data_IF_930568013137
#
_entry.id   IF_930568013137
#
_cell.length_a   1.000
_cell.length_b   1.000
_cell.length_c   1.000
_cell.angle_alpha   90.00
_cell.angle_beta   90.00
_cell.angle_gamma   90.00
#
_symmetry.space_group_name_H-M   'P 1'
#
loop_
_entity.id
_entity.type
_entity.pdbx_description
1 polymer ?
#
# COMPACT_ATOMS: atom_id res chain seq x y z
N UNK A 1 -34.48 16.40 -4.10
CA UNK A 1 -33.32 16.16 -3.08
C UNK A 1 -32.08 15.51 -3.22
N UNK A 2 -30.89 16.33 -3.05
CA UNK A 2 -29.93 15.80 -3.36
C UNK A 2 -29.11 14.19 -2.74
N UNK A 3 -28.86 13.52 -3.53
CA UNK A 3 -28.86 12.31 -3.36
C UNK A 3 -27.82 12.12 -1.97
N UNK A 4 -28.13 11.79 -1.16
CA UNK A 4 -27.39 11.48 0.15
C UNK A 4 -26.28 10.14 -0.39
N UNK A 5 -25.28 9.73 0.38
CA UNK A 5 -24.24 8.99 0.48
C UNK A 5 -25.33 8.04 1.08
N UNK A 6 -24.93 6.48 0.79
CA UNK A 6 -26.11 5.52 1.54
C UNK A 6 -25.04 4.33 1.16
N UNK A 7 -24.82 3.33 2.17
CA UNK A 7 -24.09 1.91 2.05
C UNK A 7 -24.92 1.38 1.21
N UNK A 8 -24.63 0.53 0.52
CA UNK A 8 -24.75 -0.42 -0.71
C UNK A 8 -25.05 -1.56 -0.60
N UNK A 9 -23.63 -1.82 0.41
CA UNK A 9 -23.69 -3.30 0.55
C UNK A 9 -22.57 -3.17 1.55
N UNK A 10 -22.52 -4.38 2.65
CA UNK A 10 -21.05 -4.12 2.99
C UNK A 10 -20.91 -6.00 3.29
N UNK A 11 -19.27 -6.35 3.15
CA UNK A 11 -18.49 -7.50 2.60
C UNK A 11 -17.75 -7.39 4.04
N UNK A 12 -18.32 -8.90 4.76
CA UNK A 12 -17.25 -9.07 5.74
C UNK A 12 -16.23 -9.72 5.44
N UNK A 13 -15.29 -9.51 6.21
CA UNK A 13 -13.65 -10.10 5.75
C UNK A 13 -13.06 -11.47 6.13
N UNK A 14 -14.18 -12.17 6.92
CA UNK A 14 -14.31 -13.44 6.61
C UNK A 14 -14.11 -14.20 5.30
N UNK A 15 -12.90 -15.17 5.30
CA UNK A 15 -12.68 -16.24 4.50
C UNK A 15 -13.07 -17.31 4.87
N UNK A 16 -13.98 -18.46 3.74
CA UNK A 16 -13.94 -19.90 4.28
C UNK A 16 -12.73 -21.05 3.60
N UNK A 17 -11.71 -20.37 4.21
CA UNK A 17 -10.50 -21.11 4.47
C UNK A 17 -10.20 -21.57 6.02
N UNK A 18 -10.85 -21.34 6.71
CA UNK A 18 -10.69 -22.40 7.92
C UNK A 18 -9.35 -22.12 8.89
N UNK A 19 -9.56 -22.96 10.21
CA UNK A 19 -8.41 -22.88 11.01
C UNK A 19 -7.42 -23.99 10.32
N UNK A 20 -7.68 -24.15 9.13
CA UNK A 20 -6.49 -25.58 8.71
C UNK A 20 -5.21 -24.28 7.88
N UNK A 21 -5.78 -23.31 7.48
CA UNK A 21 -4.85 -22.01 6.61
C UNK A 21 -4.39 -21.38 7.78
N UNK A 22 -5.45 -20.81 8.42
CA UNK A 22 -4.57 -19.96 9.16
C UNK A 22 -3.92 -20.47 10.67
N UNK A 23 -2.81 -19.88 11.36
CA UNK A 23 -2.60 -20.18 12.52
C UNK A 23 -3.22 -19.65 13.32
N UNK A 24 -4.04 -21.07 14.57
CA UNK A 24 -4.57 -20.28 15.71
C UNK A 24 -3.57 -19.63 16.63
N UNK A 25 -4.25 -18.34 16.60
CA UNK A 25 -3.71 -17.08 17.79
C UNK A 25 -4.27 -17.58 18.80
N UNK A 26 -3.65 -18.00 20.47
CA UNK A 26 -3.79 -18.19 20.91
C UNK A 26 -4.98 -17.04 21.80
N UNK A 27 -6.81 -17.35 22.10
CA UNK A 27 -7.23 -16.47 22.35
C UNK A 27 -7.80 -15.56 21.99
N UNK A 28 -7.10 -14.74 20.73
CA UNK A 28 -7.97 -14.03 20.28
C UNK A 28 -8.90 -14.16 18.70
N UNK A 29 -10.10 -13.90 18.75
CA UNK A 29 -10.94 -13.60 17.50
C UNK A 29 -10.29 -12.76 16.13
N UNK A 30 -9.66 -13.15 15.36
CA UNK A 30 -8.90 -12.70 14.04
C UNK A 30 -9.65 -11.02 13.94
N UNK A 31 -8.85 -9.79 14.36
CA UNK A 31 -8.97 -8.96 13.83
C UNK A 31 -8.68 -8.34 12.30
N UNK A 32 -9.32 -7.84 11.96
CA UNK A 32 -8.46 -7.02 10.36
C UNK A 32 -8.25 -5.32 11.36
N UNK A 33 -6.68 -5.26 10.76
CA UNK A 33 -6.99 -3.63 11.42
C UNK A 33 -6.06 -3.24 10.42
N UNK A 34 -6.46 -1.96 10.18
CA UNK A 34 -5.64 -0.80 9.48
C UNK A 34 -4.31 -0.60 9.86
N UNK A 35 -3.12 -0.44 8.91
CA UNK A 35 -1.86 -0.35 10.23
C UNK A 35 -1.40 1.39 9.15
N UNK A 36 -0.46 1.87 10.30
CA UNK A 36 0.20 2.70 9.31
C UNK A 36 1.55 2.20 9.11
N UNK A 37 1.52 2.25 7.71
CA UNK A 37 2.75 1.40 6.71
C UNK A 37 4.34 2.36 7.44
N UNK A 38 4.18 3.17 7.31
CA UNK A 38 6.29 3.62 8.39
C UNK A 38 6.21 3.20 9.96
N UNK A 39 4.74 3.23 10.20
CA UNK A 39 4.79 2.18 11.99
C UNK A 39 5.32 0.82 11.61
N UNK A 40 4.92 0.17 10.47
CA UNK A 40 4.69 -1.41 10.70
C UNK A 40 6.14 -1.43 10.18
N UNK A 41 6.81 -0.36 9.25
CA UNK A 41 8.30 -0.29 8.43
C UNK A 41 8.93 -0.36 9.56
N UNK A 42 9.27 0.70 10.73
CA UNK A 42 10.08 0.71 12.30
C UNK A 42 9.82 -0.39 12.79
N UNK A 43 8.93 -1.32 13.04
CA UNK A 43 8.89 -2.35 13.55
C UNK A 43 9.44 -3.30 12.65
N UNK A 44 9.55 -3.71 11.74
CA UNK A 44 9.84 -5.18 10.98
C UNK A 44 11.37 -5.04 10.41
N UNK A 45 11.61 -3.40 10.62
CA UNK A 45 13.33 -2.82 10.46
C UNK A 45 14.05 -3.61 12.32
N UNK A 46 13.13 -3.43 12.91
CA UNK A 46 13.58 -3.45 14.39
C UNK A 46 14.90 -4.92 14.52
N UNK A 47 16.06 -4.51 14.92
CA UNK A 47 16.80 -5.76 15.07
C UNK A 47 17.42 -6.47 13.89
N UNK A 48 17.43 -5.68 13.07
CA UNK A 48 18.09 -6.02 11.91
C UNK A 48 19.05 -5.02 10.86
N UNK A 49 19.41 -4.26 11.86
CA UNK A 49 20.62 -3.48 11.71
C UNK A 49 21.98 -4.28 10.97
N UNK A 50 22.47 -5.27 11.40
CA UNK A 50 23.67 -6.34 11.03
C UNK A 50 22.86 -7.01 9.61
N UNK A 51 21.67 -7.02 9.54
CA UNK A 51 21.41 -7.71 7.92
C UNK A 51 21.24 -7.32 7.17
N UNK A 52 20.81 -5.20 6.96
CA UNK A 52 20.05 -4.65 6.00
C UNK A 52 21.90 -3.74 5.70
N UNK A 53 21.42 -4.14 4.49
CA UNK A 53 22.55 -3.35 3.49
C UNK A 53 22.22 -2.07 2.90
N UNK A 54 22.03 -0.87 3.23
CA UNK A 54 21.35 0.10 2.68
C UNK A 54 22.41 0.71 1.11
N UNK A 55 21.10 1.47 0.23
CA UNK A 55 22.09 2.12 -1.02
C UNK A 55 22.88 0.77 -2.06
N UNK A 56 22.07 -0.51 -1.81
CA UNK A 56 22.91 -1.59 -2.69
C UNK A 56 21.25 -1.40 -3.40
N UNK A 57 21.48 -0.99 -4.27
CA UNK A 57 20.53 -1.33 -5.99
C UNK A 57 20.60 -2.08 -6.75
N UNK A 58 19.90 -3.49 -6.38
CA UNK A 58 20.69 -4.59 -7.60
C UNK A 58 20.58 -4.39 -8.92
N UNK A 59 21.27 -4.47 -9.93
CA UNK A 59 21.36 -4.23 -11.16
C UNK A 59 21.32 -5.63 -11.31
N UNK A 60 21.60 -6.43 -11.22
CA UNK A 60 22.06 -7.97 -11.86
C UNK A 60 22.65 -9.13 -11.42
N UNK A 61 21.82 -10.29 -11.76
CA UNK A 61 22.65 -11.56 -11.01
C UNK A 61 23.33 -12.33 -12.09
N UNK A 62 24.04 -12.94 -11.57
CA UNK A 62 24.96 -14.39 -12.29
C UNK A 62 24.79 -16.00 -11.19
N UNK A 63 24.46 -16.90 -11.86
CA UNK A 63 24.71 -18.23 -11.30
C UNK A 63 26.41 -18.76 -11.73
N UNK A 64 26.79 -19.27 -10.70
CA UNK A 64 28.23 -19.50 -11.38
C UNK A 64 28.10 -21.30 -11.11
N UNK A 65 29.65 -21.46 -11.62
CA UNK A 65 29.52 -23.54 -12.03
C UNK A 65 29.13 -24.26 -10.79
N UNK A 66 29.49 -24.01 -9.53
CA UNK A 66 29.20 -24.11 -8.29
C UNK A 66 27.60 -23.76 -7.53
N UNK A 67 26.77 -23.34 -8.81
CA UNK A 67 25.34 -22.84 -8.72
C UNK A 67 24.95 -22.03 -6.89
N UNK A 68 26.08 -21.02 -7.38
CA UNK A 68 25.85 -20.28 -6.15
C UNK A 68 25.14 -18.60 -7.00
N UNK A 69 24.32 -18.10 -6.27
CA UNK A 69 24.27 -17.00 -6.89
C UNK A 69 24.70 -15.47 -6.54
N UNK A 70 25.64 -14.46 -7.69
CA UNK A 70 26.15 -13.56 -7.03
C UNK A 70 25.13 -12.65 -7.74
N UNK A 71 24.58 -11.37 -6.76
CA UNK A 71 24.38 -10.04 -7.43
C UNK A 71 25.06 -8.99 -6.96
N UNK A 72 25.11 -8.35 -8.17
CA UNK A 72 25.64 -7.40 -8.58
C UNK A 72 24.88 -5.82 -8.10
N UNK A 73 25.60 -4.64 -7.84
CA UNK A 73 25.06 -3.81 -7.73
C UNK A 73 25.41 -2.34 -8.21
N UNK A 74 24.90 -1.28 -8.01
CA UNK A 74 24.85 -0.18 -8.54
C UNK A 74 26.09 0.11 -8.55
N UNK A 75 26.50 0.46 -7.03
CA UNK A 75 27.95 1.23 -6.65
C UNK A 75 28.98 0.30 -6.84
N UNK A 76 28.72 -0.88 -7.67
CA UNK A 76 29.90 -1.95 -8.26
C UNK A 76 30.08 -2.98 -7.18
N UNK A 77 29.81 -2.97 -6.05
CA UNK A 77 29.79 -4.03 -5.36
C UNK A 77 29.08 -5.47 -5.78
N UNK A 78 29.17 -6.19 -5.07
CA UNK A 78 28.71 -8.05 -5.29
C UNK A 78 28.76 -8.83 -4.12
N UNK A 79 27.65 -9.30 -4.12
CA UNK A 79 27.54 -10.58 -2.88
C UNK A 79 26.83 -11.80 -3.40
N UNK A 80 27.91 -12.87 -2.99
CA UNK A 80 27.58 -14.10 -3.55
C UNK A 80 27.10 -14.70 -2.20
N UNK A 81 25.82 -15.18 -2.75
CA UNK A 81 24.84 -16.68 -1.44
C UNK A 81 24.72 -17.74 -2.21
N UNK A 82 23.81 -18.51 -1.49
CA UNK A 82 23.06 -20.27 -1.95
C UNK A 82 21.68 -19.60 -2.73
N UNK A 83 21.21 -18.49 -2.44
CA UNK A 83 19.66 -18.41 -2.62
C UNK A 83 19.88 -16.78 -2.96
N UNK A 84 18.75 -16.32 -3.69
CA UNK A 84 18.16 -15.19 -4.20
C UNK A 84 17.03 -14.66 -4.39
N UNK A 85 16.56 -14.36 -3.23
CA UNK A 85 15.04 -13.73 -2.69
C UNK A 85 15.00 -12.64 -3.66
N UNK A 86 14.06 -12.53 -5.19
CA UNK A 86 13.85 -10.98 -5.62
C UNK A 86 12.22 -10.49 -4.79
N UNK A 87 12.89 -9.82 -4.03
CA UNK A 87 11.72 -8.95 -2.81
C UNK A 87 11.76 -7.24 -2.90
N UNK A 88 12.19 -7.04 -4.06
CA UNK A 88 12.42 -5.41 -4.54
C UNK A 88 11.36 -4.65 -5.32
N UNK A 89 10.14 -5.21 -5.32
CA UNK A 89 8.92 -4.59 -5.62
C UNK A 89 8.46 -4.81 -7.10
N UNK A 90 7.44 -4.32 -7.09
CA UNK A 90 6.73 -3.91 -8.72
C UNK A 90 7.68 -3.83 -9.85
N UNK A 91 8.84 -2.86 -9.76
CA UNK A 91 9.72 -2.77 -10.61
C UNK A 91 11.06 -3.34 -10.30
N UNK A 92 10.85 -4.85 -10.36
CA UNK A 92 12.04 -5.90 -9.56
C UNK A 92 12.65 -6.53 -10.96
N UNK A 93 14.30 -5.73 -10.38
CA UNK A 93 15.20 -6.45 -11.41
C UNK A 93 15.57 -8.17 -11.21
N UNK A 94 15.25 -8.71 -10.12
CA UNK A 94 15.03 -10.25 -9.76
C UNK A 94 14.25 -10.65 -11.27
N UNK A 95 13.14 -9.95 -11.27
CA UNK A 95 11.61 -10.40 -11.66
C UNK A 95 12.25 -10.42 -13.43
N UNK A 96 13.03 -9.39 -13.80
CA UNK A 96 13.38 -9.01 -15.06
C UNK A 96 14.17 -10.46 -15.84
N UNK A 97 15.21 -10.71 -14.60
CA UNK A 97 16.48 -11.79 -15.03
C UNK A 97 15.39 -13.26 -15.01
N UNK A 98 14.76 -13.46 -14.24
CA UNK A 98 13.93 -14.81 -13.76
C UNK A 98 12.88 -15.13 -14.46
N UNK A 99 12.24 -14.59 -14.68
CA UNK A 99 10.30 -14.18 -14.93
C UNK A 99 10.47 -13.72 -16.16
N UNK A 100 11.22 -12.86 -17.59
CA UNK A 100 11.19 -11.99 -18.44
C UNK A 100 9.21 -12.15 -18.95
N UNK A 101 8.94 -13.07 -19.34
CA UNK A 101 7.76 -12.91 -19.39
C UNK A 101 6.69 -13.06 -18.38
N UNK A 102 6.84 -13.15 -17.36
CA UNK A 102 6.00 -12.67 -16.12
C UNK A 102 5.56 -11.12 -15.96
N UNK A 103 5.11 -10.73 -17.01
CA UNK A 103 4.29 -9.06 -17.44
C UNK A 103 3.44 -8.32 -16.11
N UNK A 104 3.81 -7.27 -15.90
CA UNK A 104 2.87 -6.18 -15.20
C UNK A 104 2.28 -5.52 -16.49
N UNK A 105 0.94 -5.14 -16.45
CA UNK A 105 0.09 -4.55 -17.29
C UNK A 105 -0.20 -3.48 -16.28
N UNK A 106 -0.53 -1.91 -17.24
CA UNK A 106 -1.49 -0.90 -16.54
C UNK A 106 -2.64 -1.14 -16.04
N UNK A 107 -3.72 -0.90 -14.62
CA UNK A 107 -4.91 -1.32 -14.96
C UNK A 107 -5.46 -0.61 -15.11
N UNK A 108 -5.44 0.70 -15.84
CA UNK A 108 -5.82 1.53 -16.59
C UNK A 108 -6.42 2.67 -15.78
N UNK A 109 -6.19 2.51 -14.01
CA UNK A 109 -6.71 3.34 -13.02
C UNK A 109 -5.44 4.38 -12.38
N UNK A 110 -5.46 5.89 -12.69
CA UNK A 110 -4.68 6.62 -11.80
C UNK A 110 -5.74 6.75 -10.29
N UNK A 111 -5.17 6.56 -9.24
CA UNK A 111 -5.40 7.44 -7.63
C UNK A 111 -4.94 8.13 -7.11
N UNK A 112 -5.04 8.88 -6.28
CA UNK A 112 -4.62 10.07 -5.59
C UNK A 112 -4.79 9.74 -4.12
N UNK A 113 -3.38 9.19 -3.29
CA UNK A 113 -3.61 9.17 -1.80
C UNK A 113 -3.77 10.03 -1.17
N UNK A 114 -4.56 10.35 0.62
CA UNK A 114 -4.27 11.45 1.38
C UNK A 114 -4.30 11.10 2.56
N UNK A 115 -4.04 11.89 3.30
CA UNK A 115 -4.75 11.66 4.88
C UNK A 115 -5.47 12.59 5.49
N UNK A 116 -6.56 12.51 5.89
CA UNK A 116 -7.61 13.11 6.63
C UNK A 116 -7.67 13.08 7.90
N UNK A 117 -8.03 13.90 8.69
CA UNK A 117 -8.15 14.27 10.24
C UNK A 117 -9.09 13.44 10.88
N UNK A 118 -9.33 12.49 11.71
CA UNK A 118 -10.05 11.64 12.12
C UNK A 118 -11.56 12.70 12.30
N UNK A 119 -11.35 14.01 12.97
CA UNK A 119 -12.45 15.19 13.41
C UNK A 119 -13.16 15.10 12.31
N UNK A 120 -12.54 15.77 10.89
CA UNK A 120 -13.39 16.55 9.89
C UNK A 120 -14.00 15.14 9.07
N UNK A 121 -13.57 13.81 9.09
CA UNK A 121 -13.95 12.04 8.58
C UNK A 121 -15.36 12.30 9.53
N UNK A 122 -15.20 12.44 10.99
CA UNK A 122 -16.86 12.19 12.07
C UNK A 122 -17.50 13.29 11.07
N UNK A 123 -17.43 14.86 11.31
CA UNK A 123 -18.24 15.40 11.10
C UNK A 123 -18.79 15.86 9.62
N UNK A 124 -17.98 15.35 8.43
CA UNK A 124 -18.36 15.60 7.15
C UNK A 124 -18.49 14.31 6.59
N UNK A 125 -17.89 13.05 6.77
CA UNK A 125 -17.88 12.04 5.89
C UNK A 125 -19.16 10.85 6.77
N UNK A 126 -19.21 10.07 6.23
CA UNK A 126 -19.83 8.30 6.73
C UNK A 126 -19.28 8.16 7.83
N UNK A 127 -19.92 7.89 8.86
CA UNK A 127 -19.57 7.54 10.06
C UNK A 127 -18.42 5.67 10.08
N UNK A 128 -19.47 5.41 8.62
CA UNK A 128 -18.22 3.96 8.75
C UNK A 128 -17.00 3.84 8.19
N UNK A 129 -16.30 5.16 7.48
CA UNK A 129 -15.52 5.61 7.14
C UNK A 129 -14.40 5.57 8.33
N UNK A 130 -14.77 5.66 9.73
CA UNK A 130 -14.15 5.17 11.36
C UNK A 130 -14.34 4.13 11.93
N UNK A 131 -15.67 3.95 11.86
CA UNK A 131 -16.13 2.36 12.23
C UNK A 131 -15.92 0.94 11.29
N UNK A 132 -15.36 1.23 10.48
CA UNK A 132 -15.19 0.22 9.39
C UNK A 132 -14.15 -0.74 9.10
N UNK A 133 -13.52 -1.38 8.28
CA UNK A 133 -12.41 -1.75 7.82
C UNK A 133 -11.85 -0.15 6.34
N UNK A 134 -13.12 -0.69 5.56
CA UNK A 134 -12.31 -0.10 4.65
C UNK A 134 -14.11 0.41 3.62
N UNK A 135 -14.41 1.68 3.43
CA UNK A 135 -15.55 2.09 2.61
C UNK A 135 -15.29 2.71 1.23
N UNK A 136 -15.81 2.28 0.17
CA UNK A 136 -15.84 2.57 -0.86
C UNK A 136 -16.79 3.27 -1.66
N UNK A 137 -16.93 4.61 -2.01
CA UNK A 137 -18.13 5.03 -2.63
C UNK A 137 -17.91 4.94 -4.15
N UNK A 138 -18.52 5.23 -5.74
CA UNK A 138 -18.07 5.24 -6.27
C UNK A 138 -19.37 5.73 -7.30
N UNK A 139 -19.42 6.40 -8.65
CA UNK A 139 -20.38 7.16 -9.44
C UNK A 139 -20.41 6.30 -10.91
N UNK A 140 -21.91 6.81 -11.54
CA UNK A 140 -21.85 6.34 -13.08
C UNK A 140 -20.47 6.25 -13.72
N UNK A 141 -19.31 7.22 -13.67
CA UNK A 141 -18.16 7.20 -14.44
C UNK A 141 -16.97 7.00 -13.41
N UNK A 142 -17.74 5.65 -12.53
CA UNK A 142 -16.20 4.88 -12.59
C UNK A 142 -15.29 5.47 -11.69
N UNK A 143 -15.81 6.50 -11.12
CA UNK A 143 -14.34 8.02 -9.90
C UNK A 143 -15.21 6.89 -9.02
N UNK A 144 -14.14 6.84 -8.18
CA UNK A 144 -14.17 6.35 -6.93
C UNK A 144 -13.29 6.82 -5.44
N UNK A 145 -14.12 6.94 -4.27
CA UNK A 145 -13.29 7.34 -2.77
C UNK A 145 -13.47 6.40 -1.84
N UNK A 146 -12.32 5.64 -1.66
CA UNK A 146 -11.80 5.23 -0.46
C UNK A 146 -11.91 5.76 0.55
N UNK A 147 -12.17 5.36 1.29
CA UNK A 147 -12.06 5.70 2.88
C UNK A 147 -11.95 4.67 4.04
N UNK A 148 -10.03 4.99 5.05
CA UNK A 148 -10.20 3.58 5.73
C UNK A 148 -9.39 3.86 7.03
N UNK A 149 -9.93 3.59 8.14
CA UNK A 149 -9.52 4.43 9.50
C UNK A 149 -7.75 3.94 10.03
N UNK A 150 -7.29 4.63 10.59
CA UNK A 150 -5.50 4.06 10.97
C UNK A 150 -5.94 4.68 12.15
N UNK A 151 -6.32 3.99 13.26
CA UNK A 151 -6.97 4.38 14.78
C UNK A 151 -5.66 3.44 15.87
N UNK A 152 -5.40 4.40 16.31
CA UNK A 152 -4.26 4.65 17.69
C UNK A 152 -4.78 4.40 18.79
N UNK A 153 -5.10 3.59 19.47
CA UNK A 153 -5.94 3.52 20.88
C UNK A 153 -4.45 3.92 21.66
N UNK A 154 -3.80 3.86 21.50
CA UNK A 154 -2.01 4.40 21.82
C UNK A 154 -1.31 5.08 21.05
N UNK A 155 -0.89 6.06 20.92
CA UNK A 155 0.56 6.77 19.90
C UNK A 155 1.64 5.44 19.65
N UNK A 156 2.01 5.36 19.08
CA UNK A 156 3.20 4.47 18.25
C UNK A 156 4.54 4.38 19.01
N UNK A 157 4.71 5.69 19.63
CA UNK A 157 5.67 5.68 20.59
C UNK A 157 5.68 5.70 21.86
N UNK A 158 4.51 5.65 22.53
CA UNK A 158 4.31 5.48 23.83
C UNK A 158 3.97 4.28 23.98
N UNK A 159 3.64 3.67 22.97
CA UNK A 159 3.19 1.86 22.89
C UNK A 159 4.27 1.51 22.97
N UNK A 160 5.50 1.91 22.06
CA UNK A 160 6.91 1.09 22.40
C UNK A 160 7.53 1.20 23.62
N UNK A 161 7.47 2.12 24.08
CA UNK A 161 7.96 2.59 25.46
C UNK A 161 7.09 1.46 26.34
N UNK A 162 6.08 1.27 26.67
CA UNK A 162 5.67 0.69 27.58
C UNK A 162 5.31 -1.02 26.98
N UNK A 163 5.50 -1.09 26.21
CA UNK A 163 5.80 -2.38 25.70
C UNK A 163 7.06 -2.90 25.66
N UNK A 164 8.26 -1.74 26.24
CA UNK A 164 9.95 -2.46 26.34
C UNK A 164 10.18 -2.70 24.73
N UNK A 165 9.97 -2.29 23.81
CA UNK A 165 10.71 -2.92 22.34
C UNK A 165 11.64 -2.87 21.75
N UNK A 166 12.59 -1.37 23.06
CA UNK A 166 13.79 -1.70 22.06
C UNK A 166 14.07 -1.14 20.94
N UNK A 167 12.84 -0.10 20.69
CA UNK A 167 12.87 0.34 19.25
C UNK A 167 12.33 1.81 19.06
N UNK A 168 12.89 3.07 18.89
CA UNK A 168 11.99 4.07 18.71
C UNK A 168 11.07 4.41 17.83
N UNK A 169 9.70 4.41 17.92
CA UNK A 169 8.87 4.28 17.11
C UNK A 169 8.63 5.83 16.90
N UNK A 170 8.43 6.92 15.95
CA UNK A 170 8.09 8.04 15.48
C UNK A 170 6.22 8.32 15.90
N UNK A 171 5.95 9.60 16.72
CA UNK A 171 5.20 9.41 17.21
C UNK A 171 4.11 9.80 15.96
N UNK A 172 2.81 9.16 15.91
CA UNK A 172 1.65 9.19 15.40
C UNK A 172 0.40 9.26 15.71
N UNK A 173 -0.43 10.03 15.46
CA UNK A 173 -1.82 10.69 15.36
C UNK A 173 -2.57 9.80 14.70
N UNK A 174 -4.16 9.48 15.02
CA UNK A 174 -4.89 8.68 14.53
C UNK A 174 -5.06 9.63 12.89
N UNK A 175 -5.30 9.10 12.03
CA UNK A 175 -5.96 9.21 10.66
C UNK A 175 -6.58 8.94 10.06
N UNK A 176 -7.88 8.85 8.82
CA UNK A 176 -8.25 8.50 7.31
C UNK A 176 -7.17 8.49 6.15
N UNK A 177 -6.85 7.32 5.93
CA UNK A 177 -6.72 7.22 4.71
C UNK A 177 -7.68 7.59 3.67
N UNK A 178 -7.27 8.63 2.95
CA UNK A 178 -8.69 8.57 1.59
C UNK A 178 -7.90 8.59 0.33
N UNK A 179 -8.47 7.86 -0.33
CA UNK A 179 -7.88 7.40 -2.29
C UNK A 179 -9.17 7.60 -3.12
N UNK A 180 -8.63 8.75 -3.58
CA UNK A 180 -9.85 9.21 -5.26
C UNK A 180 -9.32 8.86 -6.28
N UNK A 181 -9.92 8.17 -7.01
CA UNK A 181 -9.16 7.28 -7.96
C UNK A 181 -10.48 7.50 -9.31
N UNK A 182 -9.54 6.84 -10.07
CA UNK A 182 -10.94 6.66 -11.63
C UNK A 182 -9.68 6.43 -12.83
N UNK A 183 -10.47 6.26 -13.99
CA UNK A 183 -9.86 6.32 -15.41
C UNK A 183 -8.38 7.13 -15.49
N UNK A 184 -7.46 7.20 -16.11
CA UNK A 184 -6.43 7.92 -16.04
C UNK A 184 -6.34 8.78 -17.11
N UNK A 185 -8.10 8.95 -17.67
CA UNK A 185 -8.31 10.25 -18.78
C UNK A 185 -8.43 11.44 -17.68
N UNK A 186 -8.89 11.24 -16.33
CA UNK A 186 -9.82 12.24 -15.68
C UNK A 186 -8.77 12.89 -15.20
N UNK A 187 -7.12 12.69 -15.18
CA UNK A 187 -5.79 13.58 -14.30
C UNK A 187 -5.23 13.67 -15.34
N UNK A 188 -4.34 14.71 -14.90
CA UNK A 188 -3.37 15.13 -15.74
C UNK A 188 -1.63 14.25 -16.23
N UNK A 189 -1.53 13.82 -17.61
CA UNK A 189 -1.31 13.06 -17.86
C UNK A 189 0.57 12.92 -16.93
N UNK A 190 0.51 14.65 -16.18
CA UNK A 190 1.69 14.54 -15.96
C UNK A 190 1.85 14.40 -14.29
N UNK A 191 0.72 14.10 -13.73
CA UNK A 191 0.11 13.92 -12.04
C UNK A 191 1.50 13.68 -11.59
N UNK A 192 2.71 12.97 -11.50
CA UNK A 192 3.03 12.44 -11.03
C UNK A 192 4.08 13.38 -10.29
N UNK A 193 4.24 14.48 -10.96
CA UNK A 193 5.27 15.69 -10.82
C UNK A 193 3.90 17.07 -9.98
N UNK A 194 2.75 16.76 -9.77
CA UNK A 194 2.46 17.79 -9.24
C UNK A 194 2.73 17.17 -7.52
N UNK A 195 2.75 18.91 -6.91
CA UNK A 195 2.59 18.46 -5.69
C UNK A 195 1.65 18.39 -5.03
N UNK A 196 1.98 17.82 -3.59
CA UNK A 196 0.62 17.37 -2.78
C UNK A 196 -0.58 18.38 -2.71
N UNK A 197 -0.10 19.31 -2.89
CA UNK A 197 -1.20 20.88 -2.98
C UNK A 197 -2.44 20.44 -4.21
N UNK A 198 -1.23 20.35 -5.20
CA UNK A 198 -2.16 20.15 -6.46
C UNK A 198 -2.98 19.14 -6.42
N UNK A 199 -2.68 18.04 -6.00
CA UNK A 199 -3.24 16.68 -5.95
C UNK A 199 -4.22 16.71 -4.94
N UNK A 200 -4.63 17.63 -3.87
CA UNK A 200 -5.65 17.73 -3.38
C UNK A 200 -6.29 18.03 -3.73
N UNK A 201 -5.97 19.20 -4.94
CA UNK A 201 -7.39 20.39 -5.55
C UNK A 201 -8.01 19.26 -6.76
N UNK A 202 -7.16 18.57 -7.27
CA UNK A 202 -7.36 17.51 -8.35
C UNK A 202 -8.58 16.41 -8.14
N UNK A 203 -7.99 15.74 -6.25
CA UNK A 203 -8.82 14.83 -6.10
C UNK A 203 -10.27 15.72 -5.62
N UNK A 204 -10.10 16.87 -4.90
CA UNK A 204 -11.46 17.35 -4.39
C UNK A 204 -12.14 17.63 -6.04
N UNK A 205 -11.44 18.26 -7.06
CA UNK A 205 -12.34 18.42 -8.25
C UNK A 205 -12.78 17.09 -8.69
N UNK A 206 -12.26 16.09 -8.70
CA UNK A 206 -12.77 14.95 -9.09
C UNK A 206 -14.64 14.69 -8.67
N UNK A 207 -14.32 14.75 -7.59
CA UNK A 207 -15.86 14.67 -6.41
C UNK A 207 -16.65 16.17 -6.58
N UNK A 208 -16.05 16.73 -7.14
CA UNK A 208 -17.19 18.22 -7.19
C UNK A 208 -18.19 18.18 -7.33
N UNK A 209 -18.66 16.92 -8.42
CA UNK A 209 -20.57 17.17 -8.38
C UNK A 209 -21.04 15.68 -7.62
N UNK A 210 -20.22 15.13 -7.03
CA UNK A 210 -20.69 14.28 -5.73
C UNK A 210 -21.26 15.09 -4.58
N UNK A 211 -22.33 14.65 -4.00
CA UNK A 211 -23.51 15.02 -3.07
C UNK A 211 -22.94 14.76 -1.88
N UNK A 212 -23.20 15.70 -0.61
CA UNK A 212 -22.82 16.16 0.71
C UNK A 212 -21.70 16.89 0.19
N UNK A 213 -20.59 16.48 1.30
CA UNK A 213 -19.49 17.01 1.71
C UNK A 213 -18.41 16.74 1.50
N UNK A 214 -18.16 15.29 -0.01
CA UNK A 214 -17.25 14.99 -0.31
C UNK A 214 -15.51 15.63 -0.85
N UNK A 215 -16.11 16.77 -1.58
CA UNK A 215 -15.09 17.30 -2.44
C UNK A 215 -14.47 18.56 -0.80
N UNK A 216 -15.45 18.82 0.03
CA UNK A 216 -14.79 19.71 1.21
C UNK A 216 -13.90 18.82 2.28
N UNK A 217 -14.50 17.46 2.29
CA UNK A 217 -13.76 16.23 3.01
C UNK A 217 -11.92 15.98 2.66
N UNK A 218 -11.75 15.95 1.09
CA UNK A 218 -11.08 15.99 0.87
C UNK A 218 -10.34 17.47 0.91
N UNK A 219 -10.94 18.11 1.14
CA UNK A 219 -10.01 19.43 1.43
C UNK A 219 -9.18 19.69 2.98
N UNK A 220 -9.93 18.86 3.64
CA UNK A 220 -9.48 18.98 5.09
C UNK A 220 -8.32 18.04 5.16
N UNK A 221 -7.78 17.17 3.88
CA UNK A 221 -6.71 16.46 4.17
C UNK A 221 -5.29 17.72 4.32
N UNK A 222 -4.30 17.34 4.87
CA UNK A 222 -3.17 17.95 4.98
C UNK A 222 -2.37 18.06 4.04
N UNK A 223 -2.38 19.46 3.88
CA UNK A 223 -1.78 19.42 2.36
C UNK A 223 -0.43 18.89 1.53
N UNK A 224 0.38 18.52 2.96
CA UNK A 224 1.61 17.81 2.34
C UNK A 224 1.27 16.16 2.68
N UNK A 225 0.18 15.16 2.49
CA UNK A 225 -0.07 14.67 2.23
C UNK A 225 0.02 13.38 1.14
N UNK A 226 -0.59 14.27 0.09
CA UNK A 226 -1.08 13.93 -0.92
C UNK A 226 0.17 12.90 -2.06
N UNK A 227 -0.40 12.24 -2.56
CA UNK A 227 0.48 11.72 -3.99
C UNK A 227 -0.50 10.45 -4.83
N UNK A 228 0.24 10.26 -6.17
CA UNK A 228 -0.24 9.73 -7.43
C UNK A 228 0.41 8.80 -7.29
N UNK A 229 -0.86 7.21 -7.77
CA UNK A 229 0.15 6.30 -7.81
C UNK A 229 -1.29 5.91 -9.53
N UNK A 230 -0.20 5.04 -10.00
CA UNK A 230 -0.72 4.66 -11.41
C UNK A 230 -0.63 3.36 -11.20
N UNK A 231 -2.05 2.77 -11.14
CA UNK A 231 -2.37 1.23 -10.98
C UNK A 231 -1.45 0.50 -11.62
N UNK A 232 -0.78 -0.60 -11.46
CA UNK A 232 -0.47 -1.80 -12.25
C UNK A 232 -1.35 -2.87 -11.87
N UNK A 233 -1.45 -4.13 -12.34
CA UNK A 233 -1.28 -5.82 -12.03
C UNK A 233 -0.92 -6.82 -12.72
N UNK A 234 -1.00 -7.69 -12.29
CA UNK A 234 0.00 -8.77 -12.60
C UNK A 234 -0.59 -9.35 -13.87
N UNK A 235 0.07 -9.92 -14.89
CA UNK A 235 -0.73 -11.18 -15.48
C UNK A 235 -0.58 -12.15 -14.82
N UNK A 236 -1.53 -12.96 -15.12
CA UNK A 236 -1.34 -14.56 -14.43
C UNK A 236 -0.27 -15.37 -15.14
N UNK A 237 0.61 -15.85 -14.60
CA UNK A 237 1.87 -16.65 -15.17
C UNK A 237 2.45 -18.11 -14.35
N UNK A 238 3.13 -18.67 -14.79
CA UNK A 238 3.83 -20.13 -13.73
C UNK A 238 5.25 -19.15 -13.82
N UNK A 239 5.49 -19.40 -12.74
CA UNK A 239 7.68 -19.26 -12.81
C UNK A 239 7.89 -20.82 -13.47
N UNK A 240 9.15 -20.93 -13.99
CA UNK A 240 9.46 -22.08 -14.83
C UNK A 240 10.28 -22.66 -13.34
N UNK A 241 10.57 -24.08 -13.85
CA UNK A 241 11.56 -24.64 -13.15
C UNK A 241 12.47 -24.50 -11.81
N UNK A 242 12.24 -24.90 -10.35
CA UNK A 242 13.19 -24.24 -9.25
C UNK A 242 14.16 -23.77 -9.48
N UNK A 243 14.49 -22.80 -9.53
CA UNK A 243 16.08 -22.91 -9.18
C UNK A 243 16.55 -21.77 -7.66
N UNK A 244 18.08 -21.85 -7.75
CA UNK A 244 18.42 -21.15 -6.63
C UNK A 244 17.51 -19.34 -6.44
N UNK A 245 17.32 -18.73 -7.56
CA UNK A 245 16.60 -17.81 -7.41
C UNK A 245 15.25 -18.04 -7.51
N UNK A 246 14.76 -17.19 -6.61
CA UNK A 246 12.93 -16.69 -6.68
C UNK A 246 12.44 -15.73 -6.12
N UNK A 247 10.99 -15.16 -6.04
CA UNK A 247 10.33 -14.04 -6.25
C UNK A 247 9.36 -14.05 -5.09
N UNK A 248 9.06 -13.15 -4.49
CA UNK A 248 8.13 -12.37 -3.03
C UNK A 248 7.27 -11.71 -3.37
N UNK A 249 6.40 -11.31 -2.94
CA UNK A 249 5.74 -9.75 -3.21
C UNK A 249 5.54 -9.28 -4.37
N UNK A 250 5.03 -8.33 -4.01
CA UNK A 250 5.23 -7.85 -5.28
C UNK A 250 6.20 -7.89 -6.39
N UNK A 251 7.01 -8.53 -6.46
CA UNK A 251 8.04 -8.49 -6.91
C UNK A 251 7.18 -9.55 -8.45
N UNK A 252 6.55 -10.50 -7.54
CA UNK A 252 5.91 -11.32 -8.56
C UNK A 252 4.36 -11.30 -8.65
N UNK A 253 3.80 -10.34 -7.64
CA UNK A 253 2.75 -10.53 -7.88
C UNK A 253 2.22 -8.61 -7.34
N UNK A 254 2.14 -8.12 -8.22
CA UNK A 254 1.80 -6.90 -8.31
C UNK A 254 0.25 -7.02 -8.00
N UNK A 255 -0.68 -6.28 -7.29
CA UNK A 255 -1.86 -6.14 -7.55
C UNK A 255 -1.86 -4.41 -7.17
N UNK A 256 -3.39 -4.48 -7.49
CA UNK A 256 -3.82 -3.34 -7.27
C UNK A 256 -4.85 -3.17 -5.93
N UNK A 257 -3.97 -2.14 -4.90
CA UNK A 257 -4.20 -2.00 -3.78
C UNK A 257 -5.43 -1.79 -3.52
#
# INVERSE_FOLDING_TARGET
MTPELRVVKRLLTRDDLGNGVWPTTEDETPVHANVDRATLRQILLSGLDDSIHFQKKLERYEINAENKVTAYFSDGTSATGSCLVGADGVNSHVRLQRAPNLATMDAGITAIYGRLPVDAVKEMGPKEAVEDIFLIASDERKAFLGLGSVIFPTSPDEAAKKLGLGVELHHRESYVVCLVGGRHEFFPEDIRKATSAELQRIAAGLLGGWSGNAAALIQAGGSESFFAVRMRTSVPNALDRPVNVTLLGDAVHSMTP
#
